data_IF_724509618857
#
_entry.id   IF_724509618857
#
_cell.length_a   1.000
_cell.length_b   1.000
_cell.length_c   1.000
_cell.angle_alpha   90.00
_cell.angle_beta   90.00
_cell.angle_gamma   90.00
#
_symmetry.space_group_name_H-M   'P 1'
#
loop_
_entity.id
_entity.type
_entity.pdbx_description
1 polymer ?
#
# COMPACT_ATOMS: atom_id res chain seq x y z
N UNK A 1 -6.03 -7.27 8.68
CA UNK A 1 -6.15 -6.72 9.82
C UNK A 1 -7.41 -5.11 9.20
N UNK A 2 -7.61 -4.33 10.39
CA UNK A 2 -8.44 -3.25 9.14
C UNK A 2 -7.15 -2.53 9.30
N UNK A 3 -7.16 -1.53 8.10
CA UNK A 3 -6.39 -0.56 7.91
C UNK A 3 -6.24 0.37 9.34
N UNK A 4 -4.40 0.43 9.66
CA UNK A 4 -4.54 1.27 10.68
C UNK A 4 -5.14 2.61 10.84
N UNK A 5 -5.40 3.58 9.62
CA UNK A 5 -6.01 4.51 9.53
C UNK A 5 -7.47 4.47 9.24
N UNK A 6 -7.68 3.42 9.52
CA UNK A 6 -9.50 3.37 9.02
C UNK A 6 -10.49 4.34 10.27
N UNK A 7 -11.38 4.40 9.89
CA UNK A 7 -12.18 4.53 11.25
C UNK A 7 -13.48 4.16 11.32
N UNK A 8 -12.84 2.57 11.27
CA UNK A 8 -14.09 1.33 11.88
C UNK A 8 -15.49 1.70 11.55
N UNK A 9 -15.79 2.40 10.51
CA UNK A 9 -17.10 3.06 10.20
C UNK A 9 -17.69 2.30 8.37
N UNK A 10 -18.26 1.37 8.85
CA UNK A 10 -19.22 0.77 7.67
C UNK A 10 -18.25 0.42 6.34
N UNK A 11 -18.95 -0.72 5.35
CA UNK A 11 -17.86 -1.13 4.13
C UNK A 11 -18.56 -0.02 3.19
N UNK A 12 -17.04 1.18 3.31
CA UNK A 12 -16.60 1.88 2.03
C UNK A 12 -15.41 1.17 1.29
N UNK A 13 -14.88 0.10 1.16
CA UNK A 13 -13.96 -0.85 0.85
C UNK A 13 -14.86 -1.29 -0.33
N UNK A 14 -14.49 -1.11 -1.28
CA UNK A 14 -14.93 -2.05 -2.76
C UNK A 14 -14.22 -3.43 -2.84
N UNK A 15 -12.85 -3.13 -2.53
CA UNK A 15 -12.33 -4.00 -2.80
C UNK A 15 -10.64 -3.74 -2.56
N UNK A 16 -9.92 -4.47 -1.67
CA UNK A 16 -8.75 -4.46 -1.28
C UNK A 16 -7.56 -4.80 -2.40
N UNK A 17 -6.44 -3.98 -2.07
CA UNK A 17 -5.12 -4.77 -2.59
C UNK A 17 -3.57 -4.36 -1.83
N UNK A 18 -2.72 -4.93 -2.28
CA UNK A 18 -1.41 -4.85 -1.37
C UNK A 18 -0.99 -3.50 -1.26
N UNK A 19 -0.59 -3.28 -0.56
CA UNK A 19 -0.16 -2.03 0.68
C UNK A 19 -1.25 -1.40 0.76
N UNK A 20 -2.56 -1.86 1.35
CA UNK A 20 -3.90 -0.85 1.64
C UNK A 20 -3.94 -1.50 3.43
N UNK A 21 -2.64 -2.21 4.07
CA UNK A 21 -2.64 -2.01 5.31
C UNK A 21 -1.08 -1.95 5.80
N UNK A 22 -1.05 -2.13 6.80
CA UNK A 22 0.45 -2.71 7.68
C UNK A 22 0.49 -3.20 8.50
N UNK A 23 1.32 -4.12 9.05
CA UNK A 23 1.64 -4.72 10.38
C UNK A 23 2.39 -3.91 11.21
N UNK A 24 1.89 -2.56 11.47
CA UNK A 24 2.53 -1.38 12.34
C UNK A 24 3.51 -1.65 13.67
N UNK A 25 3.50 -3.04 14.18
CA UNK A 25 4.87 -3.40 15.05
C UNK A 25 5.93 -3.82 14.54
N UNK A 26 5.91 -4.52 13.09
CA UNK A 26 7.35 -4.60 12.74
C UNK A 26 8.16 -3.54 11.90
N UNK A 27 7.21 -2.52 11.92
CA UNK A 27 7.99 -1.05 10.66
C UNK A 27 8.67 -0.65 11.80
N UNK A 28 10.25 -0.75 11.18
CA UNK A 28 11.59 -0.58 11.73
C UNK A 28 12.24 -1.64 12.44
N UNK A 29 11.51 -2.73 12.84
CA UNK A 29 12.56 -3.38 13.44
C UNK A 29 12.89 -4.53 12.36
N UNK A 30 14.53 -4.44 12.27
CA UNK A 30 14.86 -5.50 11.20
C UNK A 30 15.83 -6.57 11.94
N UNK A 31 15.19 -6.63 13.20
CA UNK A 31 15.88 -7.86 14.02
C UNK A 31 14.59 -8.16 15.16
N UNK A 32 13.92 -9.09 15.27
CA UNK A 32 13.26 -10.49 16.38
C UNK A 32 13.87 -9.84 17.69
N UNK A 33 12.96 -10.15 18.40
CA UNK A 33 13.10 -10.50 20.19
C UNK A 33 14.34 -11.87 20.00
N UNK A 34 14.53 -12.34 19.36
CA UNK A 34 15.25 -13.50 19.44
C UNK A 34 16.45 -13.33 18.82
N UNK A 35 16.73 -11.95 17.91
CA UNK A 35 18.20 -11.80 16.82
C UNK A 35 18.02 -12.35 15.52
N UNK A 36 17.13 -12.72 15.24
CA UNK A 36 16.96 -13.22 14.00
C UNK A 36 16.57 -12.04 12.69
N UNK A 37 16.94 -11.92 11.98
CA UNK A 37 16.28 -11.04 10.71
C UNK A 37 15.26 -11.13 10.21
N UNK A 38 14.49 -10.95 11.03
CA UNK A 38 12.92 -10.79 10.31
C UNK A 38 12.69 -9.66 9.43
N UNK A 39 12.64 -9.42 8.44
CA UNK A 39 11.92 -8.42 7.30
C UNK A 39 11.04 -8.08 7.81
N UNK A 40 9.60 -8.75 8.21
CA UNK A 40 8.59 -9.23 8.03
C UNK A 40 7.80 -7.83 7.62
N UNK A 41 8.11 -6.48 8.13
CA UNK A 41 7.59 -5.21 7.08
C UNK A 41 7.32 -5.20 5.75
N UNK A 42 8.06 -5.71 4.79
CA UNK A 42 8.14 -4.96 3.82
C UNK A 42 7.32 -6.17 2.96
N UNK A 43 6.67 -7.58 3.39
CA UNK A 43 5.70 -8.32 3.23
C UNK A 43 4.40 -7.89 2.99
N UNK A 44 3.85 -6.69 3.42
CA UNK A 44 3.19 -5.80 4.05
C UNK A 44 2.64 -4.71 3.21
N UNK A 45 4.17 -3.71 3.01
CA UNK A 45 4.62 -2.64 2.39
C UNK A 45 4.80 -3.06 0.55
N UNK A 46 4.12 -1.42 -0.10
CA UNK A 46 4.87 -1.65 -1.32
C UNK A 46 5.80 -0.42 -1.80
N UNK A 47 7.02 -1.44 -2.97
CA UNK A 47 7.84 -0.58 -3.30
C UNK A 47 7.11 1.27 -3.74
N UNK A 48 7.64 2.12 -3.77
CA UNK A 48 7.25 3.26 -4.44
C UNK A 48 8.04 4.18 -4.66
N UNK A 49 8.00 5.19 -5.78
CA UNK A 49 8.87 6.30 -5.65
C UNK A 49 8.48 7.20 -4.59
N UNK A 50 10.10 7.44 -4.22
CA UNK A 50 10.02 8.27 -3.49
C UNK A 50 11.12 9.74 -3.77
N UNK A 51 11.09 10.40 -2.87
CA UNK A 51 12.31 11.60 -3.23
C UNK A 51 12.88 11.98 -2.00
N UNK A 52 14.80 11.44 -1.72
CA UNK A 52 15.13 11.86 -0.93
C UNK A 52 15.54 13.43 -0.78
N UNK A 53 15.19 13.99 -0.07
CA UNK A 53 15.49 15.44 0.21
C UNK A 53 16.49 16.20 1.05
N UNK A 54 17.43 16.55 0.42
CA UNK A 54 18.71 17.21 0.88
C UNK A 54 18.39 18.89 1.52
N UNK A 55 18.43 19.10 2.91
CA UNK A 55 18.62 20.11 3.57
C UNK A 55 20.11 20.77 3.47
N UNK A 56 20.45 21.60 4.03
CA UNK A 56 21.34 23.02 4.44
C UNK A 56 21.04 22.94 6.12
N UNK A 57 21.70 22.44 6.72
CA UNK A 57 21.94 22.22 8.24
C UNK A 57 22.86 23.29 9.33
N UNK A 58 21.73 24.18 9.81
CA UNK A 58 22.79 24.99 11.06
C UNK A 58 22.77 24.44 12.27
N UNK A 59 24.12 24.55 12.86
CA UNK A 59 24.04 24.28 14.28
C UNK A 59 23.00 25.09 14.76
N UNK A 60 22.53 25.06 15.62
CA UNK A 60 21.16 25.65 16.74
C UNK A 60 21.84 25.36 18.43
N UNK A 61 21.99 26.82 19.04
CA UNK A 61 22.20 26.35 20.43
C UNK A 61 21.31 25.88 21.56
N UNK A 62 20.70 24.28 20.56
CA UNK A 62 20.01 24.17 21.22
C UNK A 62 20.50 22.25 21.45
N UNK A 63 19.86 21.03 22.86
CA UNK A 63 20.65 19.79 22.75
C UNK A 63 20.42 19.06 21.55
N UNK A 64 19.19 19.03 20.88
CA UNK A 64 19.09 18.01 19.69
C UNK A 64 19.51 18.34 18.45
N UNK A 65 20.36 19.13 18.38
CA UNK A 65 21.50 19.26 17.27
C UNK A 65 20.84 20.28 16.49
N UNK A 66 21.23 19.80 14.81
CA UNK A 66 21.12 20.95 13.39
C UNK A 66 20.15 20.71 12.80
N UNK A 67 19.65 21.92 12.68
CA UNK A 67 18.35 22.43 11.98
C UNK A 67 18.33 22.85 10.76
N UNK A 68 17.11 22.08 9.81
CA UNK A 68 17.25 22.23 8.16
C UNK A 68 17.23 23.56 8.19
N UNK A 69 17.85 24.84 7.82
CA UNK A 69 17.88 26.21 7.37
C UNK A 69 17.65 26.08 6.11
N UNK A 70 17.55 25.37 4.97
CA UNK A 70 17.66 25.56 2.90
C UNK A 70 17.24 24.32 2.66
N UNK A 71 16.38 24.43 1.55
CA UNK A 71 16.41 23.13 0.71
C UNK A 71 17.53 23.40 -0.42
N UNK A 72 17.97 22.15 -0.04
CA UNK A 72 19.77 21.76 -1.23
C UNK A 72 19.27 21.01 -2.74
N UNK A 73 17.81 20.28 -2.35
CA UNK A 73 18.35 19.46 -3.58
C UNK A 73 16.91 17.93 -2.84
N UNK A 74 15.80 17.44 -4.64
CA UNK A 74 15.73 16.18 -4.37
C UNK A 74 15.95 15.00 -5.16
N UNK A 75 16.36 13.87 -4.29
CA UNK A 75 16.77 13.19 -6.02
C UNK A 75 15.36 11.89 -5.70
N UNK A 76 15.30 11.62 -7.27
CA UNK A 76 14.59 10.12 -7.46
C UNK A 76 15.18 8.93 -6.27
N UNK A 77 13.60 8.72 -5.40
CA UNK A 77 14.70 7.50 -4.53
C UNK A 77 13.49 6.29 -4.71
N UNK A 78 13.31 5.28 -4.15
CA UNK A 78 12.59 3.96 -3.85
C UNK A 78 12.54 3.93 -2.57
N UNK A 79 11.16 3.90 -2.27
CA UNK A 79 11.07 3.18 -0.25
C UNK A 79 9.74 2.39 0.06
N UNK A 80 9.70 1.65 0.63
CA UNK A 80 8.27 1.32 1.15
C UNK A 80 7.51 1.99 1.71
N UNK A 81 6.44 1.97 1.13
CA UNK A 81 5.10 2.54 1.93
C UNK A 81 3.56 1.49 1.80
N UNK A 82 2.87 2.03 2.81
CA UNK A 82 1.48 1.87 2.89
C UNK A 82 0.56 2.78 2.82
N UNK A 83 -0.66 2.73 2.75
CA UNK A 83 -1.65 3.01 2.35
C UNK A 83 -2.72 3.13 1.18
N UNK A 84 -4.10 3.73 1.52
CA UNK A 84 -5.30 3.43 0.51
C UNK A 84 -4.59 4.02 -0.73
N UNK A 85 -3.81 5.10 -0.63
CA UNK A 85 -2.80 5.79 -2.30
C UNK A 85 -2.08 4.47 -2.68
N UNK A 86 -1.82 3.46 -1.99
CA UNK A 86 -0.83 2.62 -2.14
C UNK A 86 -1.40 1.25 -3.39
N UNK A 87 -2.75 1.12 -2.78
CA UNK A 87 -3.58 0.15 -2.99
C UNK A 87 -4.72 0.77 -4.43
N UNK A 88 -4.42 2.07 -4.39
CA UNK A 88 -5.17 2.36 -5.18
C UNK A 88 -4.82 2.33 -6.59
N UNK A 89 -3.34 2.62 -7.12
CA UNK A 89 -2.83 2.35 -8.39
C UNK A 89 -2.65 0.78 -8.98
N UNK A 90 -2.69 0.01 -7.46
CA UNK A 90 -2.51 -1.79 -7.78
C UNK A 90 -4.25 -2.03 -8.90
N UNK A 91 -5.48 -1.51 -7.98
CA UNK A 91 -6.83 -1.61 -8.39
C UNK A 91 -6.68 -0.76 -9.61
N UNK A 92 -6.60 0.37 -9.91
CA UNK A 92 -6.39 1.39 -11.43
C UNK A 92 -6.01 0.52 -12.44
N UNK A 93 -4.29 -0.24 -12.31
CA UNK A 93 -3.62 -1.36 -12.69
C UNK A 93 -4.48 -2.73 -13.82
N UNK A 94 -5.04 -3.05 -12.21
CA UNK A 94 -5.84 -4.35 -12.66
C UNK A 94 -7.20 -3.76 -13.47
N UNK A 95 -8.17 -2.61 -13.36
CA UNK A 95 -9.02 -2.22 -13.96
C UNK A 95 -8.88 -1.76 -15.29
N UNK A 96 -7.52 -1.66 -16.12
CA UNK A 96 -7.10 -1.23 -16.93
C UNK A 96 -6.26 -2.68 -17.42
N UNK A 97 -5.85 -3.63 -17.44
CA UNK A 97 -6.25 -4.87 -18.10
C UNK A 97 -7.18 -5.54 -18.35
N UNK A 98 -8.19 -5.23 -17.17
CA UNK A 98 -9.86 -5.71 -17.35
C UNK A 98 -10.28 -5.24 -18.82
N UNK A 99 -9.94 -4.02 -18.59
CA UNK A 99 -10.30 -3.29 -20.23
C UNK A 99 -9.52 -3.34 -21.55
N UNK A 100 -8.26 -3.68 -21.29
CA UNK A 100 -7.71 -4.47 -22.75
C UNK A 100 -7.86 -5.52 -23.29
N UNK A 101 -8.16 -6.48 -22.48
CA UNK A 101 -8.40 -7.72 -22.83
C UNK A 101 -10.07 -7.91 -23.10
N UNK A 102 -10.94 -6.73 -22.33
CA UNK A 102 -12.42 -6.41 -22.30
C UNK A 102 -12.54 -5.26 -23.25
N UNK A 103 -12.62 -4.39 -24.30
CA UNK A 103 -12.42 -3.32 -24.54
C UNK A 103 -13.96 -2.39 -24.97
N UNK A 104 -15.09 -3.22 -24.83
CA UNK A 104 -15.82 -3.06 -25.24
C UNK A 104 -16.89 -3.19 -23.59
N UNK A 105 -16.36 -3.59 -22.63
CA UNK A 105 -17.05 -4.06 -21.32
C UNK A 105 -16.99 -2.06 -20.25
N UNK A 106 -18.23 -1.58 -20.42
CA UNK A 106 -18.23 -0.80 -19.26
C UNK A 106 -17.66 -0.47 -18.08
N UNK A 107 -17.76 0.69 -17.42
CA UNK A 107 -17.27 0.66 -15.91
C UNK A 107 -17.96 -0.07 -15.00
N UNK A 108 -18.96 -0.07 -15.01
CA UNK A 108 -19.96 -1.63 -13.98
C UNK A 108 -19.63 -3.24 -14.17
N UNK A 109 -18.95 -3.27 -15.56
CA UNK A 109 -18.51 -4.40 -15.81
C UNK A 109 -17.12 -4.81 -15.22
N UNK A 110 -16.52 -3.77 -15.90
CA UNK A 110 -15.15 -4.02 -15.22
C UNK A 110 -14.72 -4.14 -13.40
N UNK A 111 -16.16 -3.20 -12.62
CA UNK A 111 -16.59 -2.89 -11.62
C UNK A 111 -16.67 -4.77 -11.13
N UNK A 112 -17.49 -5.14 -11.87
CA UNK A 112 -18.21 -6.68 -11.04
C UNK A 112 -17.00 -7.72 -11.66
N UNK A 113 -16.02 -7.34 -12.43
CA UNK A 113 -14.74 -8.39 -12.81
C UNK A 113 -14.18 -8.38 -11.37
N UNK A 114 -13.54 -7.10 -11.03
CA UNK A 114 -13.11 -6.83 -9.79
C UNK A 114 -13.16 -7.83 -8.99
N UNK A 115 -14.80 -7.61 -8.71
CA UNK A 115 -15.74 -8.17 -7.04
C UNK A 115 -15.80 -9.33 -7.38
N UNK A 116 -15.78 -10.44 -8.44
CA UNK A 116 -16.31 -11.41 -8.55
C UNK A 116 -15.00 -12.49 -8.79
N UNK A 117 -13.91 -12.21 -8.92
CA UNK A 117 -12.33 -12.24 -9.06
C UNK A 117 -11.89 -12.37 -7.55
N UNK A 118 -12.33 -11.48 -7.05
CA UNK A 118 -11.61 -11.14 -5.41
C UNK A 118 -11.28 -11.89 -4.61
N UNK A 119 -10.22 -12.19 -3.90
CA UNK A 119 -10.15 -13.44 -2.75
C UNK A 119 -10.10 -12.84 -1.51
N UNK A 120 -10.44 -13.73 -0.55
CA UNK A 120 -10.46 -13.15 0.65
C UNK A 120 -9.53 -14.78 1.71
N UNK A 121 -8.04 -14.25 1.33
CA UNK A 121 -7.52 -15.92 1.61
C UNK A 121 -8.15 -16.65 3.19
N UNK A 122 -8.35 -17.91 3.58
CA UNK A 122 -9.38 -18.11 4.45
C UNK A 122 -9.33 -17.82 6.04
N UNK A 123 -7.68 -16.81 6.70
CA UNK A 123 -7.63 -16.74 7.79
C UNK A 123 -7.75 -15.67 7.93
N UNK A 124 -8.79 -14.21 7.00
CA UNK A 124 -8.74 -12.86 7.28
C UNK A 124 -10.17 -12.99 7.27
N UNK A 125 -10.59 -11.67 8.47
CA UNK A 125 -11.69 -11.40 8.44
C UNK A 125 -12.35 -10.24 7.47
N UNK A 126 -13.39 -10.96 6.31
CA UNK A 126 -14.19 -10.34 5.59
C UNK A 126 -14.44 -9.21 5.39
N UNK A 127 -14.95 -8.39 6.73
CA UNK A 127 -15.22 -8.10 7.54
C UNK A 127 -14.77 -6.54 7.18
N UNK A 128 -13.38 -6.58 6.61
CA UNK A 128 -12.24 -5.26 5.89
C UNK A 128 -11.56 -5.56 4.85
N UNK A 129 -12.06 -6.37 4.28
CA UNK A 129 -11.66 -6.55 2.50
C UNK A 129 -13.37 -6.09 1.53
N UNK A 130 -14.33 -5.69 2.06
CA UNK A 130 -15.20 -5.70 0.88
C UNK A 130 -15.08 -7.00 -0.03
N UNK A 131 -15.15 -6.88 -1.52
CA UNK A 131 -15.36 -8.07 -2.08
C UNK A 131 -14.28 -9.26 -2.22
N UNK A 132 -12.67 -8.68 -1.86
CA UNK A 132 -12.08 -9.48 -1.25
C UNK A 132 -10.54 -8.21 -1.67
N UNK A 133 -9.56 -9.10 -1.65
CA UNK A 133 -8.56 -8.81 -2.32
C UNK A 133 -8.29 -9.06 -4.05
N UNK A 134 -7.70 -8.10 -4.62
CA UNK A 134 -7.69 -8.32 -6.10
C UNK A 134 -7.04 -8.94 -6.57
N UNK A 135 -7.73 -10.54 -7.25
CA UNK A 135 -6.60 -11.53 -8.11
C UNK A 135 -6.82 -10.89 -9.42
N UNK A 136 -5.25 -10.78 -9.97
CA UNK A 136 -4.94 -9.95 -10.91
C UNK A 136 -4.88 -11.25 -12.17
N UNK A 137 -4.62 -12.50 -11.76
CA UNK A 137 -4.40 -13.40 -12.85
C UNK A 137 -5.53 -13.94 -13.33
N UNK A 138 -7.10 -13.93 -12.01
CA UNK A 138 -8.34 -14.68 -12.20
C UNK A 138 -9.16 -13.21 -12.85
N UNK A 139 -9.32 -12.14 -12.33
CA UNK A 139 -9.77 -10.95 -13.26
C UNK A 139 -9.25 -11.06 -14.43
N UNK A 140 -8.23 -10.98 -15.06
CA UNK A 140 -7.98 -10.84 -16.79
C UNK A 140 -8.17 -11.97 -17.27
N UNK A 141 -8.42 -13.32 -16.86
CA UNK A 141 -8.71 -14.59 -17.50
C UNK A 141 -10.45 -15.04 -17.77
N UNK A 142 -11.12 -13.76 -16.97
CA UNK A 142 -12.54 -14.20 -16.48
C UNK A 142 -13.78 -13.09 -17.37
#
# INVERSE_FOLDING_TARGET
SPAFYTNYGTNAITVAAPGGDAYLPAIGVDENDDGEDDYAWFYDLVLNTTADVTFEEEDVDDDDGKEPVGYLGAEPAYGWKAGTSMAAPQVAGAAALIKSENPDYNANQVEAVLKRTADVPDDYDKAYYGAGFVDLLEAVQD
#
